data_IF_132946458075
#
_entry.id   IF_132946458075
#
_cell.length_a   1.000
_cell.length_b   1.000
_cell.length_c   1.000
_cell.angle_alpha   90.00
_cell.angle_beta   90.00
_cell.angle_gamma   90.00
#
_symmetry.space_group_name_H-M   'P 1'
#
loop_
_entity.id
_entity.type
_entity.pdbx_description
1 polymer ?
#
# COMPACT_ATOMS: atom_id res chain seq x y z
N UNK A 1 10.83 13.24 -28.35
CA UNK A 1 10.36 12.43 -26.66
C UNK A 1 8.83 13.80 -26.65
N UNK A 2 8.01 12.34 -26.95
CA UNK A 2 6.55 13.09 -27.59
C UNK A 2 5.62 13.15 -26.28
N UNK A 3 4.81 14.56 -26.11
CA UNK A 3 4.17 15.12 -25.45
C UNK A 3 3.40 13.92 -25.01
N UNK A 4 2.48 13.14 -25.46
CA UNK A 4 1.61 12.38 -25.07
C UNK A 4 1.95 11.20 -24.36
N UNK A 5 3.63 10.61 -24.50
CA UNK A 5 3.95 9.57 -23.96
C UNK A 5 4.35 9.87 -22.61
N UNK A 6 4.32 11.13 -22.36
CA UNK A 6 4.00 11.77 -20.74
C UNK A 6 3.02 11.87 -20.16
N UNK A 7 1.98 11.65 -20.67
CA UNK A 7 0.17 11.91 -20.25
C UNK A 7 -0.01 10.32 -19.81
N UNK A 8 0.30 9.18 -20.87
CA UNK A 8 0.38 8.15 -20.35
C UNK A 8 0.48 7.37 -18.97
N UNK A 9 1.94 7.79 -18.94
CA UNK A 9 2.77 7.47 -17.77
C UNK A 9 2.68 7.65 -16.71
N UNK A 10 1.98 9.50 -16.32
CA UNK A 10 1.83 10.36 -14.78
C UNK A 10 0.54 9.52 -14.64
N UNK A 11 -0.42 9.26 -15.61
CA UNK A 11 -1.91 8.92 -15.11
C UNK A 11 -2.03 7.57 -14.50
N UNK A 12 -0.93 6.90 -14.52
CA UNK A 12 -1.10 5.26 -13.72
C UNK A 12 -0.28 5.39 -12.37
N UNK A 13 0.96 6.69 -12.34
CA UNK A 13 1.38 6.51 -11.42
C UNK A 13 0.68 7.63 -10.24
N UNK A 14 0.04 8.80 -10.39
CA UNK A 14 -0.86 9.60 -9.90
C UNK A 14 -1.61 8.89 -9.15
N UNK A 15 -2.57 7.78 -10.17
CA UNK A 15 -3.65 6.77 -9.96
C UNK A 15 -3.15 5.86 -8.32
N UNK A 16 -1.58 5.10 -8.62
CA UNK A 16 -1.45 4.22 -7.85
C UNK A 16 -1.07 4.93 -6.52
N UNK A 17 -0.64 5.87 -6.60
CA UNK A 17 -0.17 7.02 -5.11
C UNK A 17 -1.62 7.46 -5.08
N UNK A 18 -2.45 8.08 -5.55
CA UNK A 18 -3.62 8.49 -4.79
C UNK A 18 -4.07 7.25 -4.09
N UNK A 19 -4.76 6.15 -4.71
CA UNK A 19 -5.46 4.81 -4.71
C UNK A 19 -4.55 4.35 -3.32
N UNK A 20 -3.47 4.52 -3.40
CA UNK A 20 -2.33 3.95 -2.27
C UNK A 20 -2.60 5.16 -0.94
N UNK A 21 -2.63 5.85 -1.08
CA UNK A 21 -3.18 7.06 -0.14
C UNK A 21 -4.54 6.91 0.51
N UNK A 22 -5.12 6.72 -0.48
CA UNK A 22 -6.41 6.86 -0.07
C UNK A 22 -6.69 5.29 1.00
N UNK A 23 -6.21 4.21 0.42
CA UNK A 23 -6.55 2.89 1.13
C UNK A 23 -5.61 3.20 2.39
N UNK A 24 -4.67 3.87 2.62
CA UNK A 24 -4.03 4.19 3.77
C UNK A 24 -4.78 5.73 4.89
N UNK A 25 -5.81 5.94 4.52
CA UNK A 25 -6.69 7.11 4.60
C UNK A 25 -7.01 5.92 6.27
N UNK A 26 -7.59 4.82 6.22
CA UNK A 26 -8.24 4.14 7.36
C UNK A 26 -7.33 3.96 8.28
N UNK A 27 -6.39 3.03 7.90
CA UNK A 27 -5.45 3.34 9.44
C UNK A 27 -5.05 4.35 9.80
N UNK A 28 -5.13 5.65 8.90
CA UNK A 28 -4.02 6.81 8.99
C UNK A 28 -5.20 7.52 10.39
N UNK A 29 -6.28 7.42 9.57
CA UNK A 29 -7.42 7.89 10.84
C UNK A 29 -8.02 6.78 12.43
N UNK A 30 -7.57 5.73 11.87
CA UNK A 30 -7.29 5.15 12.93
C UNK A 30 -6.56 5.21 14.08
N UNK A 31 -4.87 5.56 13.02
CA UNK A 31 -3.92 5.58 13.91
C UNK A 31 -4.02 7.62 14.85
N UNK A 32 -4.69 8.46 14.11
CA UNK A 32 -4.88 9.73 14.71
C UNK A 32 -5.53 9.71 15.52
N UNK A 33 -7.22 9.23 15.80
CA UNK A 33 -7.81 9.24 17.01
C UNK A 33 -7.39 8.42 18.19
N UNK A 34 -5.78 7.68 17.96
CA UNK A 34 -5.10 7.26 18.84
C UNK A 34 -4.07 7.56 19.32
N UNK A 35 -3.55 8.68 18.35
CA UNK A 35 -2.07 9.35 19.27
C UNK A 35 -1.78 10.22 18.07
N UNK A 36 -0.37 11.00 18.28
CA UNK A 36 0.29 12.26 18.18
C UNK A 36 -0.03 12.81 16.33
N UNK A 37 0.14 14.34 16.33
CA UNK A 37 -0.13 14.73 14.53
C UNK A 37 0.87 14.20 13.82
N UNK A 38 1.96 13.50 13.82
CA UNK A 38 3.31 12.62 12.72
C UNK A 38 3.15 11.63 12.18
N UNK A 39 1.94 10.49 12.80
CA UNK A 39 2.22 9.16 12.67
C UNK A 39 0.90 9.04 11.61
N UNK A 40 0.79 10.27 11.78
CA UNK A 40 -0.91 9.91 9.80
C UNK A 40 -0.02 10.20 8.60
N UNK A 41 1.06 11.17 8.77
CA UNK A 41 1.64 11.92 7.53
C UNK A 41 2.36 10.09 6.95
N UNK A 42 3.40 9.89 8.26
CA UNK A 42 3.98 8.52 7.61
C UNK A 42 2.80 7.14 7.25
N UNK A 43 1.72 7.18 7.88
CA UNK A 43 0.53 6.19 7.06
C UNK A 43 0.68 6.44 5.42
N UNK A 44 -0.18 8.08 5.73
CA UNK A 44 -0.10 8.35 4.22
C UNK A 44 0.63 8.45 3.20
N UNK A 45 2.45 8.32 3.86
CA UNK A 45 3.49 8.20 2.57
C UNK A 45 3.28 6.97 2.15
N UNK A 46 3.58 5.80 3.68
CA UNK A 46 3.58 4.53 2.92
C UNK A 46 2.65 4.00 2.53
N UNK A 47 1.09 4.31 2.56
CA UNK A 47 0.45 3.92 1.79
C UNK A 47 0.28 4.66 0.36
N UNK A 48 1.19 5.65 0.23
CA UNK A 48 1.01 6.40 -1.29
C UNK A 48 2.53 5.26 -2.31
N UNK A 49 3.14 5.18 -1.47
CA UNK A 49 4.46 3.94 -1.45
C UNK A 49 3.89 2.74 -1.78
N UNK A 50 2.81 2.26 -1.10
CA UNK A 50 2.88 0.85 -1.60
C UNK A 50 1.71 0.77 -2.49
N UNK A 51 0.98 2.23 -2.77
CA UNK A 51 0.06 1.88 -3.72
C UNK A 51 0.72 2.32 -5.32
N UNK A 52 2.13 3.04 -4.99
CA UNK A 52 3.01 2.87 -6.30
C UNK A 52 3.21 1.62 -6.77
N UNK A 53 3.80 0.97 -5.84
CA UNK A 53 4.57 -0.40 -5.96
C UNK A 53 4.09 -0.89 -6.65
N UNK A 54 2.49 -1.82 -5.65
CA UNK A 54 1.27 -2.48 -5.95
C UNK A 54 0.97 -1.86 -7.46
N UNK A 55 0.72 -0.87 -8.22
CA UNK A 55 0.16 -0.01 -9.26
C UNK A 55 1.20 -0.80 -10.34
N UNK A 56 2.39 -0.58 -9.96
CA UNK A 56 4.02 -0.78 -10.97
C UNK A 56 3.92 -2.07 -11.03
N UNK A 57 3.77 -3.02 -9.71
CA UNK A 57 3.98 -4.49 -10.27
C UNK A 57 2.98 -4.91 -10.87
N UNK A 58 1.72 -4.60 -11.05
CA UNK A 58 1.05 -5.14 -11.46
C UNK A 58 0.27 -4.69 -12.85
N UNK A 59 0.68 -3.46 -13.44
CA UNK A 59 1.03 -2.62 -14.39
C UNK A 59 0.87 -3.66 -15.62
N UNK A 60 2.11 -4.38 -15.46
CA UNK A 60 2.58 -5.05 -16.72
C UNK A 60 1.94 -6.49 -17.49
N UNK A 61 1.06 -7.07 -16.30
CA UNK A 61 0.69 -8.35 -15.92
C UNK A 61 -0.88 -7.49 -16.53
N UNK A 62 -1.58 -6.68 -16.43
CA UNK A 62 -2.79 -6.04 -16.20
C UNK A 62 -3.38 -5.52 -17.98
N UNK A 63 -1.94 -5.32 -18.11
CA UNK A 63 -2.29 -5.13 -19.92
C UNK A 63 -2.10 -6.19 -20.63
N UNK A 64 -1.89 -7.40 -20.77
CA UNK A 64 -1.91 -8.73 -21.12
C UNK A 64 -3.11 -9.11 -20.37
N UNK A 65 -3.43 -9.43 -19.54
CA UNK A 65 -4.49 -10.07 -18.80
C UNK A 65 -6.28 -9.89 -19.22
N UNK A 66 -6.68 -11.54 -19.24
CA UNK A 66 -8.02 -11.27 -19.42
C UNK A 66 -8.99 -10.88 -18.20
N UNK A 67 -10.30 -10.73 -18.62
CA UNK A 67 -11.06 -10.15 -17.59
C UNK A 67 -11.10 -10.60 -16.32
N UNK A 68 -11.38 -11.88 -16.59
CA UNK A 68 -11.48 -13.35 -15.13
C UNK A 68 -10.21 -12.63 -14.35
N UNK A 69 -8.66 -13.20 -15.32
CA UNK A 69 -7.26 -12.53 -15.48
C UNK A 69 -7.12 -11.41 -14.14
N UNK A 70 -7.64 -10.79 -14.73
CA UNK A 70 -7.63 -9.26 -13.65
C UNK A 70 -8.21 -9.32 -12.45
N UNK A 71 -9.44 -9.97 -12.72
CA UNK A 71 -10.50 -10.46 -11.45
C UNK A 71 -9.38 -10.71 -10.56
N UNK A 72 -8.84 -12.06 -10.81
CA UNK A 72 -7.85 -12.69 -9.88
C UNK A 72 -6.69 -11.87 -9.33
N UNK A 73 -6.08 -11.10 -10.29
CA UNK A 73 -4.95 -9.77 -9.58
C UNK A 73 -5.58 -9.12 -8.57
N UNK A 74 -6.66 -8.67 -8.97
CA UNK A 74 -7.83 -7.67 -7.99
C UNK A 74 -7.84 -8.32 -6.70
N UNK A 75 -7.95 -9.59 -6.33
CA UNK A 75 -8.01 -10.67 -5.37
C UNK A 75 -6.99 -10.24 -4.57
N UNK A 76 -6.00 -10.62 -5.08
CA UNK A 76 -4.32 -10.67 -5.13
C UNK A 76 -3.62 -9.12 -4.98
N UNK A 77 -4.00 -8.46 -5.04
CA UNK A 77 -3.39 -7.16 -4.94
C UNK A 77 -3.59 -6.87 -3.84
N UNK A 78 -5.22 -7.10 -2.91
CA UNK A 78 -4.86 -6.95 -1.05
C UNK A 78 -4.01 -7.41 -0.38
N UNK A 79 -3.68 -8.98 -0.23
CA UNK A 79 -2.47 -9.40 0.93
C UNK A 79 -1.46 -8.90 -0.13
N UNK A 80 -1.19 -8.89 -1.39
CA UNK A 80 0.07 -7.84 -2.13
C UNK A 80 0.17 -6.53 -1.28
N UNK A 81 -0.63 -5.64 -1.10
CA UNK A 81 -0.74 -4.67 -0.94
C UNK A 81 -0.46 -4.60 0.57
N UNK A 82 -0.96 -5.70 1.53
CA UNK A 82 -0.61 -5.52 2.62
C UNK A 82 0.38 -5.36 3.44
N UNK A 83 0.72 -7.22 2.69
CA UNK A 83 2.57 -7.50 3.09
C UNK A 83 3.58 -6.19 2.45
N UNK A 84 3.25 -5.34 1.55
CA UNK A 84 4.32 -4.45 0.94
C UNK A 84 3.96 -2.94 2.29
N UNK A 85 2.52 -2.86 2.11
CA UNK A 85 2.69 -1.93 3.54
C UNK A 85 3.19 -2.17 4.96
N UNK A 86 2.90 -3.74 5.33
CA UNK A 86 3.41 -4.06 6.43
C UNK A 86 5.00 -4.41 6.90
N UNK A 87 5.91 -4.28 5.15
CA UNK A 87 7.02 -4.07 5.28
C UNK A 87 7.57 -2.63 4.98
N UNK A 88 6.75 -2.04 4.18
CA UNK A 88 7.03 -0.30 4.16
C UNK A 88 7.40 0.80 5.38
N UNK A 89 6.41 0.40 6.18
CA UNK A 89 5.89 1.35 7.57
C UNK A 89 6.62 1.10 8.23
N UNK A 90 7.43 -0.07 8.84
CA UNK A 90 8.55 -0.26 10.02
C UNK A 90 9.59 0.18 8.96
N UNK A 91 10.09 0.28 7.90
CA UNK A 91 11.30 1.04 7.52
C UNK A 91 11.13 2.75 7.41
N UNK A 92 9.73 2.75 6.96
CA UNK A 92 10.02 4.64 7.13
C UNK A 92 9.91 5.06 8.58
N UNK A 93 9.75 4.48 9.13
CA UNK A 93 9.07 4.63 10.85
C UNK A 93 10.70 4.80 11.43
N UNK A 94 11.40 3.87 11.25
CA UNK A 94 12.65 3.59 11.53
C UNK A 94 13.95 4.28 11.08
N UNK A 95 13.56 4.95 9.70
CA UNK A 95 14.15 6.13 9.36
C UNK A 95 14.32 7.13 10.04
N UNK A 96 13.12 7.45 10.43
CA UNK A 96 12.59 9.39 10.90
C UNK A 96 13.05 8.52 12.26
N UNK A 97 13.48 7.63 12.99
CA UNK A 97 13.35 7.89 14.17
C UNK A 97 15.39 7.76 14.12
N UNK A 98 16.08 7.48 13.36
CA UNK A 98 17.18 8.00 12.99
C UNK A 98 17.45 9.15 12.56
N UNK A 99 16.76 10.29 12.05
CA UNK A 99 17.05 11.22 11.11
C UNK A 99 16.33 12.51 12.38
N UNK A 100 15.77 11.89 13.31
CA UNK A 100 14.88 12.98 14.34
C UNK A 100 14.57 12.69 15.61
N UNK A 101 15.30 11.20 15.53
CA UNK A 101 15.04 10.49 17.39
C UNK A 101 13.87 10.80 17.83
N UNK A 102 12.62 11.17 16.94
CA UNK A 102 11.25 10.83 17.03
C UNK A 102 10.92 9.20 17.10
N UNK A 103 10.29 8.55 18.59
CA UNK A 103 9.83 7.49 18.84
C UNK A 103 8.37 7.19 18.05
N UNK A 104 8.24 6.76 17.48
CA UNK A 104 7.03 6.35 17.03
C UNK A 104 6.39 4.73 17.32
N UNK A 105 5.90 4.85 18.02
CA UNK A 105 4.87 3.50 19.05
C UNK A 105 5.11 1.98 18.28
N UNK A 106 5.13 1.80 17.16
CA UNK A 106 4.65 1.14 16.08
C UNK A 106 6.25 0.67 15.97
N UNK A 107 7.35 1.08 16.40
CA UNK A 107 8.46 0.98 16.07
C UNK A 107 9.26 0.71 17.14
N UNK A 108 8.35 1.24 18.62
CA UNK A 108 9.12 1.03 20.01
C UNK A 108 8.87 -0.32 19.94
N UNK A 109 7.67 -0.73 19.70
CA UNK A 109 7.37 -2.15 20.23
C UNK A 109 8.49 -2.89 19.08
N UNK A 110 9.79 -2.73 17.93
CA UNK A 110 10.02 -3.49 17.47
C UNK A 110 12.07 -3.03 17.84
N UNK A 111 12.16 -1.78 18.96
CA UNK A 111 13.11 -1.26 18.56
C UNK A 111 13.67 -0.87 19.91
N UNK A 112 13.22 -1.02 21.37
CA UNK A 112 13.22 -0.81 22.65
C UNK A 112 13.06 -2.00 23.07
N UNK A 113 13.75 -2.58 24.19
CA UNK A 113 13.71 -3.47 25.10
C UNK A 113 11.99 -3.68 26.36
N UNK A 114 11.71 -4.79 26.28
CA UNK A 114 12.39 -5.98 25.99
C UNK A 114 12.27 -6.86 24.83
N UNK A 115 12.99 -6.53 23.59
CA UNK A 115 13.18 -7.55 22.49
C UNK A 115 12.05 -8.02 21.79
N UNK A 116 11.70 -7.00 20.94
CA UNK A 116 11.04 -7.46 19.54
C UNK A 116 11.89 -7.38 18.59
N UNK A 117 12.23 -7.99 17.75
CA UNK A 117 13.51 -7.87 16.92
C UNK A 117 12.98 -6.87 15.69
N UNK A 118 13.68 -6.26 14.94
CA UNK A 118 13.35 -5.36 13.79
C UNK A 118 12.69 -6.50 13.03
N UNK A 119 11.38 -6.76 12.37
CA UNK A 119 10.74 -7.73 12.12
C UNK A 119 9.82 -7.28 10.62
N UNK A 120 10.19 -7.07 10.42
CA UNK A 120 9.03 -6.42 8.82
C UNK A 120 9.02 -7.16 8.02
N UNK A 121 9.47 -8.68 7.71
CA UNK A 121 8.60 -9.62 7.54
C UNK A 121 7.73 -10.03 8.31
N UNK A 122 7.87 -10.47 9.81
CA UNK A 122 6.67 -11.19 10.75
C UNK A 122 5.63 -9.90 10.29
N UNK A 123 5.81 -8.77 10.22
CA UNK A 123 4.58 -7.40 10.26
C UNK A 123 4.07 -7.40 8.92
N UNK A 124 4.35 -7.41 7.55
CA UNK A 124 4.18 -8.04 6.61
C UNK A 124 3.30 -10.02 6.14
N UNK A 125 3.75 -10.67 6.78
CA UNK A 125 2.72 -11.53 7.11
C UNK A 125 2.00 -12.12 7.82
N UNK A 126 1.68 -11.19 9.26
CA UNK A 126 1.18 -10.56 9.94
C UNK A 126 -0.74 -10.20 9.68
N UNK A 127 -0.21 -8.91 8.88
CA UNK A 127 -0.83 -8.24 7.37
C UNK A 127 -1.92 -9.09 6.73
N UNK A 128 -0.86 -10.26 6.09
CA UNK A 128 -1.11 -10.77 4.85
C UNK A 128 -2.15 -11.59 5.06
N UNK A 129 -2.41 -12.32 6.50
CA UNK A 129 -3.22 -13.09 7.04
C UNK A 129 -4.12 -12.30 7.82
N UNK A 130 -4.06 -11.12 8.32
CA UNK A 130 -5.16 -10.41 9.13
C UNK A 130 -5.94 -9.89 7.74
N UNK A 131 -5.26 -9.94 6.08
CA UNK A 131 -5.87 -8.86 5.53
C UNK A 131 -7.20 -10.08 4.51
N UNK A 132 -6.04 -11.46 4.55
CA UNK A 132 -6.76 -12.54 3.76
C UNK A 132 -8.02 -12.87 4.55
N UNK A 133 -8.18 -12.96 5.92
CA UNK A 133 -8.57 -13.97 6.91
C UNK A 133 -10.15 -13.27 7.83
N UNK A 134 -9.90 -11.68 7.47
CA UNK A 134 -11.20 -11.14 8.53
C UNK A 134 -12.56 -10.84 7.47
N UNK A 135 -13.61 -10.04 8.25
CA UNK A 135 -14.58 -9.98 7.31
C UNK A 135 -14.15 -8.31 7.21
N UNK A 136 -13.45 -7.98 7.87
CA UNK A 136 -12.78 -6.19 7.15
C UNK A 136 -12.28 -6.73 5.80
N UNK A 137 -11.72 -7.96 5.14
CA UNK A 137 -11.02 -8.08 3.87
C UNK A 137 -12.52 -8.10 2.47
N UNK A 138 -13.27 -9.15 3.36
CA UNK A 138 -14.44 -9.23 2.26
C UNK A 138 -15.31 -7.75 1.94
N UNK A 139 -15.04 -6.83 3.05
CA UNK A 139 -15.60 -5.32 2.46
C UNK A 139 -14.43 -4.96 1.51
N UNK A 140 -13.07 -5.26 1.68
CA UNK A 140 -12.00 -4.89 1.12
C UNK A 140 -12.55 -5.41 -0.47
N UNK A 141 -11.95 -6.62 -0.79
CA UNK A 141 -12.07 -7.53 -2.23
C UNK A 141 -12.61 -6.56 -2.80
N UNK A 142 -14.37 -6.41 -3.01
CA UNK A 142 -15.11 -6.06 -4.24
C UNK A 142 -14.22 -4.19 -4.67
N UNK A 143 -14.30 -3.89 -3.75
CA UNK A 143 -12.95 -2.35 -3.97
C UNK A 143 -11.75 -2.53 -4.10
N UNK A 144 -10.90 -3.91 -3.96
CA UNK A 144 -10.04 -3.76 -4.47
C UNK A 144 -10.13 -4.65 -5.86
N UNK A 145 -10.66 -4.83 -6.50
CA UNK A 145 -10.85 -5.89 -7.74
C UNK A 145 -11.27 -4.86 -8.61
N UNK A 146 -12.38 -3.14 -7.78
CA UNK A 146 -12.46 -2.17 -8.79
C UNK A 146 -11.74 -1.45 -9.09
N UNK A 147 -10.54 -1.00 -7.92
CA UNK A 147 -9.68 -0.22 -7.95
C UNK A 147 -8.27 -0.98 -9.10
N UNK A 148 -8.55 -2.37 -9.23
CA UNK A 148 -7.52 -2.83 -10.54
C UNK A 148 -8.32 -3.18 -11.74
N UNK A 149 -9.63 -2.77 -11.98
CA UNK A 149 -10.57 -2.84 -12.84
C UNK A 149 -10.30 -1.34 -13.63
N UNK A 150 -10.36 -0.49 -12.91
CA UNK A 150 -10.26 1.34 -13.21
C UNK A 150 -8.73 1.06 -13.53
N UNK A 151 -7.75 0.93 -12.75
CA UNK A 151 -6.26 0.45 -13.31
C UNK A 151 -6.25 -0.32 -14.63
N UNK A 152 -6.35 -1.04 -14.86
CA UNK A 152 -6.27 -1.51 -16.21
C UNK A 152 -7.20 -1.06 -17.49
N UNK A 153 -8.03 -0.27 -17.37
CA UNK A 153 -8.83 0.33 -18.30
C UNK A 153 -7.46 1.71 -18.33
N UNK A 154 -7.24 2.30 -17.37
CA UNK A 154 -6.50 3.25 -17.57
C UNK A 154 -5.40 2.63 -18.44
N UNK A 155 -4.44 1.86 -18.18
CA UNK A 155 -3.37 0.92 -18.79
C UNK A 155 -4.00 1.28 -20.50
N UNK A 156 -5.01 0.06 -20.53
CA UNK A 156 -5.39 -0.23 -21.79
C UNK A 156 -5.72 1.40 -22.82
N UNK A 157 -6.27 2.14 -22.30
CA UNK A 157 -6.25 3.66 -22.57
C UNK A 157 -5.14 4.43 -22.85
N UNK A 158 -3.70 4.45 -22.35
CA UNK A 158 -2.53 4.69 -22.60
C UNK A 158 -1.70 4.56 -23.60
N UNK A 159 -2.00 2.67 -23.89
CA UNK A 159 -1.29 2.00 -24.96
C UNK A 159 -2.51 2.26 -26.36
#
# INVERSE_FOLDING_TARGET
MDPEESNGSGAWLAWGAGAGALWSLIPGILSEMMRPPGQAATVLVSGALTGLLVSGALAPFLVRARRWQAVGMGLLSLPLGAGLYGSILPWLHWAILKVSGVHFRCVMEIVEPPGHVFDPLGSALFLVGYSSFTWFALLCYPLAVLTTLRLRRRLLRAW
#
